data_IF_260202657605
#
_entry.id   IF_260202657605
#
_cell.length_a   1.000
_cell.length_b   1.000
_cell.length_c   1.000
_cell.angle_alpha   90.00
_cell.angle_beta   90.00
_cell.angle_gamma   90.00
#
_symmetry.space_group_name_H-M   'P 1'
#
loop_
_entity.id
_entity.type
_entity.pdbx_description
1 polymer ?
#
# COMPACT_ATOMS: atom_id res chain seq x y z
N UNK A 1 -24.70 5.11 -22.97
CA UNK A 1 -23.82 5.40 -22.08
C UNK A 1 -24.77 5.92 -21.02
N UNK A 2 -24.90 5.80 -19.44
CA UNK A 2 -25.72 6.45 -18.85
C UNK A 2 -25.12 8.27 -18.92
N UNK A 3 -26.32 8.65 -18.66
CA UNK A 3 -25.77 10.49 -18.50
C UNK A 3 -24.35 10.90 -17.84
N UNK A 4 -24.58 9.96 -16.69
CA UNK A 4 -23.91 9.88 -15.11
C UNK A 4 -22.56 9.52 -15.64
N UNK A 5 -22.21 8.69 -16.62
CA UNK A 5 -21.33 8.14 -17.14
C UNK A 5 -20.67 8.90 -18.10
N UNK A 6 -20.88 9.73 -18.63
CA UNK A 6 -20.82 11.44 -19.71
C UNK A 6 -20.36 12.37 -18.77
N UNK A 7 -21.18 12.22 -17.49
CA UNK A 7 -20.20 13.58 -16.48
C UNK A 7 -18.69 12.89 -15.46
N UNK A 8 -18.77 11.72 -15.28
CA UNK A 8 -17.50 11.06 -14.66
C UNK A 8 -16.67 11.57 -15.66
N UNK A 9 -16.55 10.97 -17.00
CA UNK A 9 -16.04 11.13 -18.44
C UNK A 9 -15.45 12.76 -18.42
N UNK A 10 -16.49 13.72 -18.47
CA UNK A 10 -15.65 14.81 -18.70
C UNK A 10 -15.03 15.45 -17.43
N UNK A 11 -15.08 14.91 -16.33
CA UNK A 11 -14.72 15.69 -14.77
C UNK A 11 -13.00 14.44 -15.45
N UNK A 12 -13.20 13.39 -15.88
CA UNK A 12 -11.76 12.71 -15.61
C UNK A 12 -10.81 13.22 -16.96
N UNK A 13 -11.41 13.76 -17.62
CA UNK A 13 -10.94 14.43 -18.89
C UNK A 13 -9.91 16.02 -18.03
N UNK A 14 -10.99 16.65 -17.53
CA UNK A 14 -10.25 17.94 -17.13
C UNK A 14 -8.85 17.46 -16.20
N UNK A 15 -8.92 15.84 -15.23
CA UNK A 15 -8.32 16.15 -14.36
C UNK A 15 -6.81 15.54 -15.00
N UNK A 16 -7.35 14.44 -16.32
CA UNK A 16 -6.17 14.05 -17.51
C UNK A 16 -5.15 15.04 -18.43
N UNK A 17 -5.94 16.10 -18.55
CA UNK A 17 -5.72 17.42 -19.06
C UNK A 17 -4.89 18.60 -18.50
N UNK A 18 -5.15 18.29 -17.49
CA UNK A 18 -4.38 19.05 -16.43
C UNK A 18 -5.38 20.48 -15.92
N UNK A 19 -5.80 20.65 -15.99
CA UNK A 19 -7.27 21.66 -16.14
C UNK A 19 -7.50 21.26 -14.80
N UNK A 20 -7.61 20.21 -14.04
CA UNK A 20 -7.48 20.11 -12.62
C UNK A 20 -6.84 18.94 -11.48
N UNK A 21 -6.25 19.54 -11.08
CA UNK A 21 -4.74 19.03 -10.52
C UNK A 21 -5.39 18.45 -9.05
N UNK A 22 -4.37 17.60 -8.35
CA UNK A 22 -4.25 17.54 -6.83
C UNK A 22 -4.45 18.56 -6.48
N UNK A 23 -5.80 18.79 -5.46
CA UNK A 23 -5.64 19.48 -4.46
C UNK A 23 -6.93 20.54 -4.74
N UNK A 24 -6.62 20.69 -6.20
CA UNK A 24 -7.52 21.69 -6.51
C UNK A 24 -9.49 21.73 -6.22
N UNK A 25 -9.80 22.88 -6.17
CA UNK A 25 -11.14 23.24 -5.82
C UNK A 25 -11.71 22.97 -7.50
N UNK A 26 -13.40 22.03 -6.94
CA UNK A 26 -13.65 21.77 -8.50
C UNK A 26 -14.89 23.59 -8.50
N UNK A 27 -15.41 24.07 -9.64
CA UNK A 27 -16.16 24.91 -9.51
C UNK A 27 -17.33 24.63 -8.77
N UNK A 28 -18.04 25.85 -8.37
CA UNK A 28 -19.64 25.68 -8.28
C UNK A 28 -20.60 24.42 -8.80
N UNK A 29 -21.31 23.35 -8.49
CA UNK A 29 -21.80 22.42 -8.99
C UNK A 29 -22.56 22.84 -9.99
N UNK A 30 -23.64 24.63 -10.23
CA UNK A 30 -23.92 25.28 -11.06
C UNK A 30 -23.56 25.76 -12.49
N UNK A 31 -22.23 26.01 -12.05
CA UNK A 31 -21.10 26.70 -13.20
C UNK A 31 -20.09 24.93 -13.34
N UNK A 32 -19.95 24.31 -12.93
CA UNK A 32 -19.41 23.02 -13.96
C UNK A 32 -20.13 22.81 -14.65
N UNK A 33 -21.90 22.43 -14.05
CA UNK A 33 -22.75 21.83 -15.17
C UNK A 33 -23.06 22.88 -16.15
N UNK A 34 -23.16 23.83 -16.17
CA UNK A 34 -22.85 24.51 -17.00
C UNK A 34 -22.47 24.51 -18.08
N UNK A 35 -21.27 24.55 -17.74
CA UNK A 35 -19.85 25.05 -18.49
C UNK A 35 -19.84 23.20 -19.12
N UNK A 36 -19.77 22.26 -18.45
CA UNK A 36 -19.49 20.69 -19.28
C UNK A 36 -21.53 20.51 -20.02
N UNK A 37 -22.24 21.21 -20.24
CA UNK A 37 -23.26 20.64 -20.57
C UNK A 37 -23.77 19.96 -20.28
N UNK A 38 -24.04 19.85 -18.64
CA UNK A 38 -24.54 18.72 -17.65
C UNK A 38 -25.85 19.42 -17.16
N UNK A 39 -26.99 18.25 -16.84
CA UNK A 39 -27.58 18.54 -15.40
C UNK A 39 -26.65 18.80 -14.34
N UNK A 40 -27.89 19.21 -13.23
CA UNK A 40 -27.35 19.33 -11.98
C UNK A 40 -26.99 18.06 -11.31
N UNK A 41 -28.14 17.22 -11.70
CA UNK A 41 -28.27 15.86 -11.20
C UNK A 41 -27.41 15.06 -11.62
N UNK A 42 -27.31 14.96 -12.76
CA UNK A 42 -26.40 14.15 -13.37
C UNK A 42 -24.64 14.42 -13.12
N UNK A 43 -24.87 15.83 -13.15
CA UNK A 43 -23.00 15.82 -12.04
C UNK A 43 -22.96 15.73 -10.44
N UNK A 44 -24.13 16.18 -9.81
CA UNK A 44 -24.14 15.59 -8.47
C UNK A 44 -23.95 14.20 -8.22
N UNK A 45 -24.79 13.29 -9.21
CA UNK A 45 -24.51 11.45 -9.24
C UNK A 45 -22.89 11.50 -9.53
N UNK A 46 -22.11 11.71 -10.46
CA UNK A 46 -20.33 11.92 -11.00
C UNK A 46 -19.62 12.36 -9.63
N UNK A 47 -19.86 13.43 -8.92
CA UNK A 47 -19.32 13.63 -8.07
C UNK A 47 -19.51 13.04 -7.00
N UNK A 48 -20.66 12.11 -6.41
CA UNK A 48 -20.52 10.94 -5.46
C UNK A 48 -19.59 9.75 -5.79
N UNK A 49 -20.02 9.31 -7.23
CA UNK A 49 -19.44 8.28 -7.71
C UNK A 49 -17.66 8.07 -7.46
N UNK A 50 -17.28 9.59 -8.12
CA UNK A 50 -16.04 9.74 -8.19
C UNK A 50 -15.04 10.02 -6.61
N UNK A 51 -16.34 10.48 -5.50
CA UNK A 51 -16.15 10.65 -4.19
C UNK A 51 -15.70 9.30 -3.61
N UNK A 52 -16.91 8.09 -3.73
CA UNK A 52 -16.74 6.91 -3.12
C UNK A 52 -15.73 6.00 -3.94
N UNK A 53 -14.97 6.60 -4.68
CA UNK A 53 -13.65 6.27 -5.11
C UNK A 53 -12.59 6.82 -4.84
N UNK A 54 -12.59 7.91 -4.27
CA UNK A 54 -11.72 8.84 -3.44
C UNK A 54 -11.02 9.35 -4.46
N UNK A 55 -11.63 9.47 -5.98
CA UNK A 55 -10.89 10.62 -6.70
C UNK A 55 -11.43 12.26 -6.36
N UNK A 56 -12.85 12.22 -5.70
CA UNK A 56 -13.00 13.60 -5.25
C UNK A 56 -13.33 13.12 -4.14
N UNK A 57 -12.58 14.72 -3.03
CA UNK A 57 -13.18 15.25 -1.57
C UNK A 57 -13.97 15.84 -1.31
N UNK A 58 -15.16 15.51 -0.50
CA UNK A 58 -16.94 16.47 -0.30
C UNK A 58 -16.80 16.62 1.10
N UNK A 59 -15.66 18.22 0.69
CA UNK A 59 -16.10 18.90 1.92
C UNK A 59 -17.38 19.52 2.60
N UNK A 60 -17.79 19.26 3.55
CA UNK A 60 -19.73 20.00 3.93
C UNK A 60 -19.37 21.22 4.07
N UNK A 61 -19.71 21.84 3.56
CA UNK A 61 -19.72 23.77 3.50
C UNK A 61 -18.56 24.19 3.05
N UNK A 62 -17.29 23.69 2.66
CA UNK A 62 -16.51 24.18 1.82
C UNK A 62 -16.70 24.19 0.15
N UNK A 63 -16.23 23.25 -0.46
CA UNK A 63 -16.43 22.54 -1.79
C UNK A 63 -16.52 20.63 -2.02
N UNK A 64 -15.88 20.72 -3.29
CA UNK A 64 -15.46 19.61 -3.74
C UNK A 64 -13.83 19.76 -4.21
N UNK A 65 -12.91 18.78 -3.91
CA UNK A 65 -11.86 18.71 -4.17
C UNK A 65 -11.56 17.75 -4.78
N UNK A 66 -10.21 17.57 -6.13
CA UNK A 66 -9.44 16.58 -6.17
C UNK A 66 -8.11 16.36 -5.20
N UNK A 67 -8.81 14.81 -4.84
CA UNK A 67 -7.80 14.36 -4.32
C UNK A 67 -6.49 14.12 -4.52
N UNK A 68 -5.51 13.42 -4.13
CA UNK A 68 -3.96 13.67 -4.50
C UNK A 68 -3.98 12.60 -5.63
N UNK A 69 -5.02 11.65 -5.59
CA UNK A 69 -4.68 10.73 -6.63
C UNK A 69 -4.29 9.36 -6.31
N UNK A 70 -3.32 9.23 -5.24
CA UNK A 70 -2.73 8.42 -4.73
C UNK A 70 -3.59 7.12 -4.80
N UNK A 71 -2.88 6.21 -5.49
CA UNK A 71 -2.92 4.81 -5.58
C UNK A 71 -3.42 4.22 -4.64
N UNK A 72 -2.68 4.66 -2.97
CA UNK A 72 -3.10 3.58 -2.04
C UNK A 72 -4.73 3.98 -1.31
N UNK A 73 -5.27 5.44 -2.02
CA UNK A 73 -6.85 5.58 -1.79
C UNK A 73 -7.44 4.59 -2.41
N UNK A 74 -7.43 4.13 -3.19
CA UNK A 74 -7.92 3.30 -3.95
C UNK A 74 -7.87 1.65 -3.14
N UNK A 75 -6.76 1.90 -2.67
CA UNK A 75 -6.34 -0.01 -2.13
C UNK A 75 -7.12 0.15 -0.55
N UNK A 76 -7.30 1.25 -0.08
CA UNK A 76 -8.20 0.89 0.94
C UNK A 76 -9.71 0.51 1.04
N UNK A 77 -10.58 1.06 -0.23
CA UNK A 77 -11.68 -0.11 -0.27
C UNK A 77 -11.53 -1.19 -0.44
N UNK A 78 -10.12 -1.97 -1.54
CA UNK A 78 -9.87 -3.20 -1.43
C UNK A 78 -9.56 -3.67 0.32
N UNK A 79 -9.21 -3.28 1.06
CA UNK A 79 -8.88 -3.64 2.39
C UNK A 79 -10.22 -3.81 3.52
N UNK A 80 -11.41 -3.11 3.36
CA UNK A 80 -12.62 -3.10 3.50
C UNK A 80 -13.37 -4.42 2.44
N UNK A 81 -13.09 -4.91 1.76
CA UNK A 81 -13.99 -5.90 0.98
C UNK A 81 -13.00 -7.10 1.97
N UNK A 82 -11.67 -7.11 2.49
CA UNK A 82 -10.65 -8.35 2.96
C UNK A 82 -11.23 -8.59 4.15
N UNK A 83 -11.88 -7.47 4.84
CA UNK A 83 -12.25 -7.47 6.47
C UNK A 83 -13.42 -8.66 6.65
N UNK A 84 -14.25 -8.76 5.42
CA UNK A 84 -15.23 -9.99 4.83
C UNK A 84 -15.17 -11.25 4.40
N UNK A 85 -13.82 -11.31 4.28
CA UNK A 85 -13.00 -12.51 3.60
C UNK A 85 -12.84 -13.20 4.82
N UNK A 86 -12.57 -15.33 4.63
CA UNK A 86 -12.23 -15.74 5.46
C UNK A 86 -10.25 -15.93 5.27
N UNK A 87 -10.05 -16.90 6.64
CA UNK A 87 -8.77 -16.99 6.56
C UNK A 87 -7.73 -17.75 5.66
N UNK A 88 -8.92 -18.53 4.61
CA UNK A 88 -7.89 -18.40 2.69
C UNK A 88 -7.59 -17.35 2.39
N UNK A 89 -8.51 -16.85 2.34
CA UNK A 89 -7.69 -14.81 1.50
C UNK A 89 -6.95 -14.58 1.87
N UNK A 90 -6.72 -14.52 3.14
CA UNK A 90 -4.97 -14.29 4.01
C UNK A 90 -4.16 -14.84 3.31
N UNK A 91 -3.70 -15.84 2.77
CA UNK A 91 -3.02 -17.40 1.79
C UNK A 91 -2.76 -16.46 0.64
N UNK A 92 -3.64 -15.80 0.01
CA UNK A 92 -3.79 -15.27 -1.50
C UNK A 92 -3.35 -13.66 -1.33
N UNK A 93 -3.38 -13.13 -0.58
CA UNK A 93 -2.27 -12.21 -0.11
C UNK A 93 -1.12 -12.19 0.14
N UNK A 94 -0.51 -13.34 1.13
CA UNK A 94 0.62 -13.42 1.16
C UNK A 94 1.43 -13.98 -0.16
N UNK A 95 0.31 -14.49 -1.07
CA UNK A 95 1.08 -15.46 -2.52
C UNK A 95 1.35 -14.19 -3.18
N UNK A 96 0.45 -13.07 -2.92
CA UNK A 96 0.22 -11.81 -3.93
C UNK A 96 1.73 -11.20 -3.74
N UNK A 97 2.08 -10.64 -2.08
CA UNK A 97 3.26 -9.89 -1.50
C UNK A 97 4.65 -10.68 -2.29
N UNK A 98 4.43 -12.61 -1.73
CA UNK A 98 5.30 -13.23 -2.31
C UNK A 98 5.49 -12.72 -3.95
N UNK A 99 5.12 -12.66 -4.34
CA UNK A 99 5.55 -12.04 -6.12
C UNK A 99 5.76 -10.63 -6.13
N UNK A 100 5.24 -9.87 -5.37
CA UNK A 100 5.80 -8.60 -5.59
C UNK A 100 6.85 -7.55 -4.34
N UNK A 101 7.09 -8.25 -3.30
CA UNK A 101 8.18 -7.55 -2.24
C UNK A 101 9.19 -8.06 -2.81
N UNK A 102 9.66 -9.43 -3.28
CA UNK A 102 10.98 -9.63 -3.73
C UNK A 102 10.91 -8.63 -5.14
N UNK A 103 10.18 -8.37 -5.88
CA UNK A 103 10.79 -7.62 -6.98
C UNK A 103 11.10 -5.73 -6.21
N UNK A 104 10.14 -5.55 -5.32
CA UNK A 104 10.64 -4.36 -5.34
C UNK A 104 11.87 -3.94 -4.38
N UNK A 105 12.32 -5.01 -3.68
CA UNK A 105 13.48 -5.15 -2.74
C UNK A 105 14.42 -4.87 -3.26
N UNK A 106 14.44 -5.80 -5.23
CA UNK A 106 15.52 -5.88 -5.62
C UNK A 106 15.63 -4.97 -6.46
N UNK A 107 14.16 -4.23 -6.85
CA UNK A 107 14.41 -2.52 -7.01
C UNK A 107 15.20 -1.36 -6.44
N UNK A 108 14.63 -1.35 -4.72
CA UNK A 108 15.30 -0.94 -3.72
C UNK A 108 16.80 -1.01 -3.85
N UNK A 109 17.49 -2.53 -3.66
CA UNK A 109 18.88 -2.82 -3.63
C UNK A 109 19.57 -1.82 -4.92
N UNK A 110 19.48 -1.44 -6.25
CA UNK A 110 20.23 -0.67 -6.87
C UNK A 110 19.55 1.05 -6.60
N UNK A 111 18.71 1.65 -5.48
CA UNK A 111 18.46 2.75 -5.48
C UNK A 111 18.62 3.31 -3.59
N UNK A 112 18.38 2.31 -2.91
CA UNK A 112 18.51 3.03 -1.81
C UNK A 112 19.55 3.65 -1.19
N UNK A 113 19.57 4.52 -0.19
CA UNK A 113 20.75 5.94 -0.22
C UNK A 113 21.22 4.92 1.25
N UNK A 114 22.50 5.47 1.42
CA UNK A 114 22.90 5.56 2.28
C UNK A 114 22.21 5.31 4.06
N UNK A 115 21.35 6.63 3.65
CA UNK A 115 20.83 7.25 4.87
C UNK A 115 19.38 6.48 5.44
N UNK A 116 19.14 5.98 3.97
CA UNK A 116 17.61 4.78 4.28
C UNK A 116 18.43 3.86 4.97
N UNK A 117 19.75 3.02 4.50
CA UNK A 117 20.10 2.07 5.37
C UNK A 117 20.91 1.57 6.25
N UNK A 118 20.77 3.23 6.93
CA UNK A 118 21.24 3.42 7.83
C UNK A 118 20.06 3.47 8.96
N UNK A 119 19.18 4.35 8.32
CA UNK A 119 17.42 4.48 9.48
C UNK A 119 17.16 2.67 9.28
N UNK A 120 17.04 2.30 8.43
CA UNK A 120 16.88 0.35 8.59
C UNK A 120 17.80 -0.29 9.37
N UNK A 121 18.79 -0.32 9.24
CA UNK A 121 19.49 -0.61 10.28
C UNK A 121 19.55 -0.34 11.73
N UNK A 122 19.17 0.76 11.96
CA UNK A 122 18.74 1.40 13.47
C UNK A 122 17.79 1.05 13.97
N UNK A 123 16.79 1.11 13.19
CA UNK A 123 15.51 0.17 13.55
C UNK A 123 15.47 -0.82 13.85
N UNK A 124 16.00 -1.62 13.31
CA UNK A 124 16.24 -3.25 13.47
C UNK A 124 16.93 -3.72 14.76
N UNK A 125 17.80 -2.83 15.18
CA UNK A 125 18.72 -2.62 16.14
C UNK A 125 18.46 -1.80 17.44
N UNK A 126 17.66 -1.06 17.57
CA UNK A 126 16.44 -0.38 18.59
C UNK A 126 15.31 -1.76 18.81
N UNK A 127 15.44 -2.88 18.35
CA UNK A 127 14.11 -3.82 18.44
C UNK A 127 15.18 -4.66 19.71
N UNK A 128 16.13 -4.65 19.51
CA UNK A 128 17.12 -5.68 20.61
C UNK A 128 16.82 -7.13 20.11
N UNK A 129 17.27 -8.25 21.02
CA UNK A 129 16.99 -9.74 21.01
C UNK A 129 15.74 -9.92 21.22
N UNK A 130 15.08 -9.57 22.20
CA UNK A 130 14.02 -10.02 22.19
C UNK A 130 12.65 -9.05 22.69
N UNK A 131 12.21 -8.64 21.51
CA UNK A 131 11.24 -7.79 21.67
C UNK A 131 9.72 -8.11 21.64
N UNK A 132 8.42 -7.57 22.21
CA UNK A 132 7.31 -8.29 22.24
C UNK A 132 7.27 -8.49 20.55
N UNK A 133 5.83 -9.02 20.58
CA UNK A 133 5.43 -9.30 19.10
C UNK A 133 4.70 -8.08 18.50
N UNK A 134 4.36 -7.31 19.22
CA UNK A 134 3.99 -6.13 18.66
C UNK A 134 4.72 -4.94 18.33
N UNK A 135 5.78 -4.94 19.21
CA UNK A 135 6.96 -3.86 18.69
C UNK A 135 7.77 -4.67 17.72
N UNK A 136 7.87 -6.23 17.41
CA UNK A 136 8.48 -7.00 16.22
C UNK A 136 7.37 -6.77 14.98
N UNK A 137 6.45 -6.99 15.27
CA UNK A 137 5.28 -6.61 14.01
C UNK A 137 5.24 -5.33 13.19
N UNK A 138 5.24 -3.75 14.11
CA UNK A 138 5.32 -3.16 13.83
C UNK A 138 6.34 -2.39 13.06
N UNK A 139 7.93 -3.00 13.92
CA UNK A 139 9.04 -2.83 13.03
C UNK A 139 9.24 -3.48 12.00
N UNK A 140 8.29 -4.68 11.40
CA UNK A 140 8.36 -5.72 10.79
C UNK A 140 7.69 -4.81 9.17
N UNK A 141 6.70 -4.01 9.49
CA UNK A 141 5.38 -3.13 8.48
C UNK A 141 6.18 -1.68 8.35
N UNK A 142 7.20 -1.51 9.07
CA UNK A 142 7.87 -0.28 8.92
C UNK A 142 9.34 -0.10 8.12
N UNK A 143 10.09 -1.78 8.24
CA UNK A 143 11.07 -2.19 8.08
C UNK A 143 10.55 -2.27 6.37
N UNK A 144 9.84 -3.08 5.83
CA UNK A 144 9.08 -3.12 4.37
C UNK A 144 8.92 -1.79 3.76
N UNK A 145 8.13 -1.31 4.41
CA UNK A 145 7.63 0.02 3.75
C UNK A 145 8.69 0.64 3.43
N UNK A 146 9.66 0.89 4.23
CA UNK A 146 11.15 1.75 3.91
C UNK A 146 11.57 1.24 2.72
N UNK A 147 11.58 -0.46 2.72
CA UNK A 147 12.59 -0.74 1.28
C UNK A 147 11.64 -0.40 -0.11
N UNK A 148 10.66 -0.73 0.09
CA UNK A 148 9.71 -0.79 -1.26
C UNK A 148 9.43 0.80 -1.65
N UNK A 149 9.63 1.94 -0.28
CA UNK A 149 9.44 3.11 -0.95
C UNK A 149 10.98 3.26 -1.59
N UNK A 150 11.80 2.85 -1.25
CA UNK A 150 13.70 3.16 -1.93
C UNK A 150 13.31 2.21 -2.84
N UNK A 151 12.53 1.29 -3.42
CA UNK A 151 12.71 0.99 -5.29
C UNK A 151 12.18 2.18 -6.02
N UNK A 152 11.35 3.36 -5.73
CA UNK A 152 11.47 4.83 -6.51
C UNK A 152 9.90 4.11 -7.50
N UNK A 153 9.36 3.10 -6.95
CA UNK A 153 7.76 2.66 -7.85
C UNK A 153 6.55 3.23 -6.66
N UNK A 154 6.08 4.17 -6.94
CA UNK A 154 4.98 4.30 -5.98
C UNK A 154 3.79 3.67 -5.80
N UNK A 155 3.17 3.08 -7.38
CA UNK A 155 2.10 2.37 -7.59
C UNK A 155 2.43 0.89 -6.62
N UNK A 156 3.54 0.60 -6.78
CA UNK A 156 3.98 -0.78 -6.15
C UNK A 156 3.99 -0.46 -4.91
N UNK A 157 4.44 0.83 -4.22
CA UNK A 157 4.18 0.92 -2.75
C UNK A 157 3.01 0.83 -2.46
N UNK A 158 1.88 1.82 -2.97
CA UNK A 158 0.54 1.59 -3.01
C UNK A 158 0.20 0.44 -2.44
N UNK A 159 0.37 -0.66 -3.63
CA UNK A 159 -0.04 -1.88 -3.36
C UNK A 159 0.23 -2.75 -2.57
N UNK A 160 1.10 -2.59 -2.08
CA UNK A 160 1.79 -3.81 -1.13
C UNK A 160 1.78 -2.77 0.55
N UNK A 161 1.59 -1.49 0.64
CA UNK A 161 1.02 -1.14 1.64
C UNK A 161 -0.85 -1.53 1.87
N UNK A 162 -1.23 -1.71 0.77
CA UNK A 162 -2.81 -2.16 0.75
C UNK A 162 -2.74 -3.23 1.51
N UNK A 163 -1.86 -4.25 0.78
CA UNK A 163 -1.29 -6.03 1.25
C UNK A 163 -1.42 -6.05 2.54
N UNK A 164 -0.55 -4.94 3.43
CA UNK A 164 0.04 -5.19 4.91
C UNK A 164 -0.84 -5.20 5.67
N UNK A 165 -2.05 -4.85 5.92
CA UNK A 165 -3.37 -4.82 6.69
C UNK A 165 -4.02 -6.41 6.73
N UNK A 166 -4.37 -6.73 5.72
CA UNK A 166 -5.03 -8.18 5.80
C UNK A 166 -4.07 -9.15 6.40
N UNK A 167 -2.33 -8.64 5.82
CA UNK A 167 -1.52 -10.11 6.72
C UNK A 167 -1.12 -10.07 8.02
N UNK A 168 -1.50 -8.64 8.66
CA UNK A 168 -0.51 -8.44 10.03
C UNK A 168 -1.02 -9.21 11.14
N UNK A 169 -2.76 -9.58 11.16
CA UNK A 169 -3.54 -10.46 12.29
C UNK A 169 -2.32 -11.68 12.13
N UNK A 170 -1.84 -12.51 10.99
CA UNK A 170 -1.23 -13.59 10.71
C UNK A 170 0.18 -13.79 11.65
N UNK A 171 0.98 -12.20 11.23
CA UNK A 171 2.03 -11.85 11.67
C UNK A 171 1.97 -11.92 13.46
N UNK A 172 0.90 -11.51 13.71
CA UNK A 172 0.94 -11.35 15.25
C UNK A 172 0.66 -12.86 15.83
N UNK A 173 0.19 -13.31 14.83
CA UNK A 173 -0.09 -15.03 15.75
C UNK A 173 0.76 -16.00 15.43
N UNK A 174 1.00 -15.76 14.43
CA UNK A 174 2.22 -16.46 14.29
C UNK A 174 3.82 -16.32 15.21
N UNK A 175 3.80 -14.80 15.53
CA UNK A 175 4.82 -14.57 16.60
C UNK A 175 4.23 -15.25 18.09
N UNK A 176 3.15 -15.44 18.10
CA UNK A 176 2.20 -15.83 19.73
C UNK A 176 2.59 -17.31 19.81
N UNK A 177 2.81 -17.52 18.70
CA UNK A 177 2.35 -19.18 18.53
C UNK A 177 3.97 -20.10 17.50
N UNK A 178 4.46 -19.39 17.34
CA UNK A 178 5.65 -20.10 16.67
C UNK A 178 6.89 -19.92 17.67
N UNK A 179 7.48 -20.32 18.15
CA UNK A 179 8.89 -20.50 18.86
C UNK A 179 10.01 -19.47 18.47
N UNK A 180 10.35 -19.98 17.59
CA UNK A 180 11.57 -19.46 17.14
C UNK A 180 11.18 -18.26 16.22
N UNK A 181 9.82 -17.50 15.84
CA UNK A 181 9.31 -16.76 14.56
C UNK A 181 10.03 -15.58 15.06
N UNK A 182 9.75 -14.91 16.41
CA UNK A 182 11.05 -13.31 16.40
C UNK A 182 12.06 -13.81 15.82
N UNK A 183 12.78 -14.65 16.41
CA UNK A 183 14.60 -14.90 15.92
C UNK A 183 14.89 -14.97 14.88
N UNK A 184 13.81 -15.83 13.80
CA UNK A 184 13.58 -16.21 12.40
C UNK A 184 13.54 -14.69 11.78
N UNK A 185 12.80 -14.08 11.94
CA UNK A 185 11.97 -12.92 11.31
C UNK A 185 13.59 -11.50 11.21
N UNK A 186 13.70 -11.79 12.53
CA UNK A 186 15.06 -10.64 12.90
C UNK A 186 16.17 -10.84 12.16
N UNK A 187 16.43 -12.19 11.98
CA UNK A 187 17.52 -12.82 11.21
C UNK A 187 17.74 -12.49 9.42
N UNK A 188 16.50 -12.80 9.17
CA UNK A 188 15.64 -12.76 7.65
C UNK A 188 15.61 -11.21 7.62
N UNK A 189 15.86 -10.59 8.08
CA UNK A 189 15.59 -8.87 8.02
C UNK A 189 16.95 -8.13 7.96
N UNK A 190 17.80 -9.10 8.77
CA UNK A 190 19.72 -8.55 8.69
C UNK A 190 19.81 -9.28 7.29
N UNK A 191 19.45 -10.28 6.94
CA UNK A 191 20.11 -10.87 5.63
C UNK A 191 19.33 -9.92 4.48
N UNK A 192 18.61 -9.44 4.65
CA UNK A 192 17.34 -8.59 3.50
C UNK A 192 18.76 -7.60 3.60
N UNK A 193 19.20 -6.46 4.63
CA UNK A 193 19.87 -5.26 4.77
C UNK A 193 20.96 -5.76 3.95
N UNK A 194 21.55 -6.66 4.91
CA UNK A 194 23.09 -7.10 3.99
C UNK A 194 23.13 -7.11 2.80
N UNK A 195 22.26 -7.70 2.38
CA UNK A 195 22.01 -7.44 0.57
C UNK A 195 21.89 -6.25 -0.63
N UNK A 196 21.18 -5.53 0.46
CA UNK A 196 20.46 -4.01 0.05
C UNK A 196 21.94 -3.28 -0.05
N UNK A 197 22.94 -3.37 1.10
CA UNK A 197 23.93 -2.78 1.33
C UNK A 197 25.38 -2.76 0.90
N UNK A 198 24.74 -4.67 0.17
CA UNK A 198 25.79 -5.11 -0.67
C UNK A 198 25.56 -5.05 -2.33
N UNK A 199 24.33 -3.90 -2.32
CA UNK A 199 24.02 -3.59 -3.73
C UNK A 199 23.30 -4.76 -4.12
N UNK A 200 23.16 -6.04 -3.80
CA UNK A 200 23.26 -7.61 -4.35
C UNK A 200 21.38 -7.58 -4.82
N UNK A 201 21.03 -7.30 -6.25
CA UNK A 201 19.90 -7.10 -6.24
C UNK A 201 19.07 -8.68 -6.18
N UNK A 202 19.68 -9.85 -6.22
CA UNK A 202 19.22 -11.20 -6.11
C UNK A 202 19.63 -11.83 -5.19
N UNK A 203 20.81 -11.70 -4.38
CA UNK A 203 20.40 -11.86 -2.61
C UNK A 203 19.12 -11.02 -2.20
N UNK A 204 18.81 -10.14 -2.49
CA UNK A 204 18.14 -9.23 -1.76
C UNK A 204 16.64 -9.80 -2.23
N UNK A 205 16.67 -10.00 -3.74
CA UNK A 205 15.22 -10.79 -3.89
C UNK A 205 15.07 -11.88 -3.16
N UNK A 206 16.05 -12.90 -3.14
CA UNK A 206 16.04 -14.00 -2.60
C UNK A 206 15.52 -14.13 -1.47
N UNK A 207 16.31 -13.44 -0.29
CA UNK A 207 16.13 -13.40 0.89
C UNK A 207 14.42 -12.61 1.30
N UNK A 208 13.64 -11.90 0.63
CA UNK A 208 12.64 -11.18 0.79
C UNK A 208 11.52 -12.05 0.73
N UNK A 209 11.76 -13.22 -0.74
CA UNK A 209 11.18 -14.40 -1.17
C UNK A 209 11.00 -15.35 0.19
N UNK A 210 12.18 -15.39 0.91
CA UNK A 210 12.15 -16.89 2.22
C UNK A 210 11.75 -15.72 3.29
N UNK A 211 11.47 -14.64 3.11
CA UNK A 211 10.91 -14.01 4.51
C UNK A 211 9.54 -14.17 4.31
N UNK A 212 8.68 -13.69 3.12
CA UNK A 212 7.61 -13.59 3.10
C UNK A 212 6.53 -15.04 2.47
N UNK A 213 7.79 -15.95 2.08
CA UNK A 213 7.34 -17.83 1.91
C UNK A 213 7.25 -18.07 3.86
N UNK A 214 8.23 -18.07 4.51
CA UNK A 214 7.89 -18.61 6.25
C UNK A 214 6.96 -18.21 6.24
N UNK A 215 6.21 -17.29 6.18
CA UNK A 215 4.87 -16.87 7.52
C UNK A 215 3.19 -17.56 6.34
N UNK A 216 3.83 -17.50 5.05
CA UNK A 216 2.60 -18.21 4.67
C UNK A 216 2.61 -19.58 4.79
N UNK A 217 4.04 -20.61 4.65
CA UNK A 217 4.29 -21.70 4.74
C UNK A 217 3.48 -22.08 6.49
N UNK A 218 4.01 -21.45 7.23
CA UNK A 218 3.46 -21.56 8.40
C UNK A 218 2.00 -21.17 9.14
N UNK A 219 1.53 -20.51 8.45
CA UNK A 219 -0.13 -20.55 8.21
C UNK A 219 -0.62 -21.24 7.51
N UNK A 220 -0.37 -21.77 6.40
CA UNK A 220 -1.01 -23.26 5.95
C UNK A 220 -0.89 -24.49 6.53
N UNK A 221 0.20 -23.99 7.55
CA UNK A 221 0.38 -25.80 8.34
C UNK A 221 -0.52 -25.89 9.45
N UNK A 222 -0.92 -24.24 9.74
CA UNK A 222 -2.41 -24.00 10.61
C UNK A 222 -3.48 -24.23 10.30
N UNK A 223 -4.09 -23.96 9.20
CA UNK A 223 -4.94 -24.06 8.62
C UNK A 223 -5.53 -25.54 8.56
#
# INVERSE_FOLDING_TARGET
>A
MAVTDEAIEKIKGMIVSGALRPGDRLPKESELAAELGLSRNSLREAVRALSLIRILDVRQGDGTYVTSLDPQLLLEALSFVVDFHRDDTVLEFLAVRRILEPAATAMAATRITEAQLDLLGSQLDALGAQPSVEELVASDLEFHRGIVQSSGNSVLCSLLDGLSGPTTRARVWRGLTQEDAVSRTLHEHRAILSALRDRDTEAARSWATVHVASVEQWLRSTL
#
